data_IF_827316917489
#
_entry.id   IF_827316917489
#
_cell.length_a   1.000
_cell.length_b   1.000
_cell.length_c   1.000
_cell.angle_alpha   90.00
_cell.angle_beta   90.00
_cell.angle_gamma   90.00
#
_symmetry.space_group_name_H-M   'P 1'
#
loop_
_entity.id
_entity.type
_entity.pdbx_description
1 polymer ?
#
# COMPACT_ATOMS: atom_id res chain seq x y z
N UNK A 1 12.86 -53.21 9.64
CA UNK A 1 13.43 -51.67 8.38
C UNK A 1 12.40 -50.70 8.56
N UNK A 2 11.54 -50.67 9.15
CA UNK A 2 10.31 -49.59 8.72
C UNK A 2 10.24 -48.30 9.29
N UNK A 3 11.07 -48.00 11.00
CA UNK A 3 11.11 -46.78 11.28
C UNK A 3 12.11 -45.50 10.79
N UNK A 4 13.13 -46.24 9.77
CA UNK A 4 13.55 -44.79 8.98
C UNK A 4 12.91 -44.56 7.52
N UNK A 5 12.30 -44.93 7.87
CA UNK A 5 11.16 -44.73 6.53
C UNK A 5 9.71 -43.43 6.30
N UNK A 6 9.94 -44.10 7.71
CA UNK A 6 8.60 -42.92 8.18
C UNK A 6 9.49 -41.66 8.73
N UNK A 7 10.30 -41.68 8.80
CA UNK A 7 11.18 -40.48 9.98
C UNK A 7 12.00 -39.66 8.63
N UNK A 8 12.15 -40.36 7.55
CA UNK A 8 12.59 -39.61 6.05
C UNK A 8 11.19 -38.76 5.73
N UNK A 9 10.05 -40.00 5.87
CA UNK A 9 8.79 -38.72 4.99
C UNK A 9 8.17 -37.46 6.01
N UNK A 10 8.42 -37.91 7.81
CA UNK A 10 8.47 -36.94 8.20
C UNK A 10 9.28 -35.06 8.30
N UNK A 11 10.35 -35.86 8.10
CA UNK A 11 11.41 -34.93 7.67
C UNK A 11 11.17 -34.14 6.46
N UNK A 12 10.91 -34.83 5.43
CA UNK A 12 10.62 -34.44 3.72
C UNK A 12 9.48 -33.54 4.18
N UNK A 13 7.87 -33.54 4.83
CA UNK A 13 7.14 -33.29 4.81
C UNK A 13 7.11 -31.55 5.50
N UNK A 14 8.16 -31.67 6.57
CA UNK A 14 8.69 -31.07 7.83
C UNK A 14 9.37 -29.43 6.82
N UNK A 15 10.26 -30.16 5.75
CA UNK A 15 10.74 -28.89 4.65
C UNK A 15 9.92 -28.83 3.90
N UNK A 16 8.82 -28.98 3.65
CA UNK A 16 7.64 -28.67 2.64
C UNK A 16 7.38 -28.02 3.19
N UNK A 17 6.91 -27.77 4.60
CA UNK A 17 6.22 -27.02 5.58
C UNK A 17 6.62 -25.54 5.90
N UNK A 18 8.18 -25.74 5.80
CA UNK A 18 9.27 -24.58 6.11
C UNK A 18 9.62 -23.77 4.65
N UNK A 19 9.31 -24.37 3.63
CA UNK A 19 9.48 -23.91 2.01
C UNK A 19 8.77 -22.75 1.82
N UNK A 20 7.51 -23.24 2.49
CA UNK A 20 5.61 -22.27 1.77
C UNK A 20 5.76 -20.99 3.26
N UNK A 21 6.77 -20.75 3.81
CA UNK A 21 7.23 -19.41 4.38
C UNK A 21 7.60 -18.51 3.07
N UNK A 22 7.08 -18.34 2.19
CA UNK A 22 7.34 -17.65 1.41
C UNK A 22 6.68 -16.04 1.91
N UNK A 23 7.73 -15.40 2.03
CA UNK A 23 7.70 -13.83 2.48
C UNK A 23 6.89 -13.24 1.60
N UNK A 24 5.49 -13.04 2.88
CA UNK A 24 4.50 -12.20 1.86
C UNK A 24 4.59 -10.81 1.01
N UNK A 25 4.37 -10.69 -0.10
CA UNK A 25 4.79 -10.04 -1.20
C UNK A 25 4.05 -8.63 -0.37
N UNK A 26 4.62 -7.74 -0.50
CA UNK A 26 4.26 -6.57 -0.12
C UNK A 26 3.08 -5.61 -1.17
N UNK A 27 2.18 -5.42 -0.47
CA UNK A 27 0.92 -5.31 -1.38
C UNK A 27 0.24 -3.93 -1.18
N UNK A 28 -0.89 -3.14 -1.92
CA UNK A 28 -1.36 -1.73 -2.14
C UNK A 28 -2.17 -1.60 -0.68
N UNK A 29 -1.76 -0.20 -0.19
CA UNK A 29 -2.92 0.00 1.09
C UNK A 29 -4.12 -0.56 1.51
N UNK A 30 -4.80 -0.49 0.23
CA UNK A 30 -6.15 -1.47 0.13
C UNK A 30 -6.13 -2.84 0.07
N UNK A 31 -5.29 -3.30 0.17
CA UNK A 31 -4.90 -4.45 0.40
C UNK A 31 -4.97 -4.93 1.40
N UNK A 32 -4.66 -3.94 2.62
CA UNK A 32 -4.68 -3.80 4.01
C UNK A 32 -5.58 -3.85 4.45
N UNK A 33 -6.69 -4.56 4.98
CA UNK A 33 -8.24 -3.92 5.44
C UNK A 33 -8.21 -3.57 6.81
N UNK A 34 -8.83 -2.34 7.36
CA UNK A 34 -9.07 -2.16 8.59
C UNK A 34 -7.91 -1.21 9.17
N UNK A 35 -6.68 -0.74 7.83
CA UNK A 35 -5.32 -0.40 8.60
C UNK A 35 -5.85 1.48 8.32
N UNK A 36 -4.91 1.77 8.73
CA UNK A 36 -5.33 3.49 8.58
C UNK A 36 -3.71 3.62 8.44
N UNK A 37 -3.28 4.76 6.99
CA UNK A 37 -2.09 5.30 6.84
C UNK A 37 -2.00 7.05 6.58
N UNK A 38 -0.87 7.02 6.87
CA UNK A 38 -0.79 8.18 6.93
C UNK A 38 0.87 9.31 6.13
N UNK A 39 0.78 10.05 5.97
CA UNK A 39 1.90 10.91 5.21
C UNK A 39 2.36 12.35 6.06
N UNK A 40 3.03 12.35 6.69
CA UNK A 40 3.10 13.78 7.56
C UNK A 40 3.37 15.58 6.80
N UNK A 41 4.77 14.62 5.52
CA UNK A 41 5.17 15.82 4.47
C UNK A 41 3.93 16.33 3.88
N UNK A 42 2.61 15.59 3.50
CA UNK A 42 1.99 15.85 2.48
C UNK A 42 0.12 15.79 3.77
N UNK A 43 0.43 15.62 5.03
CA UNK A 43 -0.44 16.15 5.58
C UNK A 43 -1.81 14.75 5.23
N UNK A 44 -1.38 13.96 4.54
CA UNK A 44 -2.51 13.17 3.63
C UNK A 44 -2.40 11.96 4.80
N UNK A 45 -3.79 11.55 5.26
CA UNK A 45 -4.36 10.29 5.98
C UNK A 45 -5.80 9.96 5.20
N UNK A 46 -5.90 8.57 5.53
CA UNK A 46 -6.52 7.84 4.79
C UNK A 46 -6.95 6.72 5.41
N UNK A 47 -8.16 5.79 6.23
CA UNK A 47 -8.56 4.66 6.36
C UNK A 47 -8.93 3.47 5.38
N UNK A 48 -8.33 2.26 5.46
CA UNK A 48 -9.05 1.10 4.17
C UNK A 48 -9.84 0.41 5.14
N UNK A 49 -11.11 0.68 4.62
CA UNK A 49 -12.77 -0.51 4.97
C UNK A 49 -12.32 -2.26 5.20
N UNK A 50 -12.49 -2.72 5.50
CA UNK A 50 -13.24 -4.18 5.68
C UNK A 50 -13.13 -4.74 4.28
N UNK A 51 -13.74 -4.41 3.16
CA UNK A 51 -14.17 -4.34 2.11
C UNK A 51 -13.35 -3.91 0.86
N UNK A 52 -12.08 -3.14 1.53
CA UNK A 52 -10.47 -2.70 0.82
C UNK A 52 -10.42 -1.30 0.31
N UNK A 53 -11.77 -0.72 0.59
CA UNK A 53 -12.38 0.35 0.42
C UNK A 53 -11.72 1.79 1.08
N UNK A 54 -11.28 3.32 0.31
CA UNK A 54 -10.91 4.13 0.87
C UNK A 54 -12.04 5.16 2.12
N UNK A 55 -11.94 4.99 2.90
CA UNK A 55 -13.19 5.76 3.59
C UNK A 55 -13.09 7.20 3.96
N UNK A 56 -11.60 7.30 4.44
CA UNK A 56 -11.98 8.60 5.00
C UNK A 56 -10.34 9.76 4.50
N UNK A 57 -9.87 9.79 3.49
CA UNK A 57 -9.41 10.18 2.63
C UNK A 57 -9.43 11.84 2.86
N UNK A 58 -8.25 12.34 3.37
CA UNK A 58 -7.57 13.88 3.54
C UNK A 58 -6.54 14.11 3.57
N UNK A 59 -6.25 15.23 2.65
CA UNK A 59 -5.11 16.19 2.34
C UNK A 59 -5.23 17.49 2.61
N UNK A 60 -4.51 17.81 3.26
CA UNK A 60 -4.30 19.57 3.41
C UNK A 60 -6.07 20.46 4.11
N UNK A 61 -6.51 19.68 4.93
CA UNK A 61 -8.09 19.90 5.11
C UNK A 61 -8.90 19.17 4.36
N UNK A 62 -8.61 18.83 2.64
CA UNK A 62 -9.47 18.50 1.82
C UNK A 62 -9.78 17.41 1.95
N UNK A 63 -10.95 17.10 1.59
CA UNK A 63 -11.51 15.83 1.27
C UNK A 63 -10.90 15.29 -0.13
N UNK A 64 -10.45 14.17 0.04
CA UNK A 64 -9.73 13.35 -1.68
C UNK A 64 -10.11 12.23 -1.73
N UNK A 65 -9.67 11.74 -2.95
CA UNK A 65 -9.93 10.11 -3.45
C UNK A 65 -8.90 10.20 -3.74
N UNK A 66 -8.49 9.03 -3.31
CA UNK A 66 -6.96 7.78 -3.72
C UNK A 66 -7.18 6.78 -5.01
N UNK A 67 -6.78 6.82 -5.70
CA UNK A 67 -7.38 5.81 -6.55
C UNK A 67 -5.71 5.17 -7.21
N UNK A 68 -5.58 3.69 -7.20
CA UNK A 68 -4.44 3.15 -7.40
C UNK A 68 -4.25 2.05 -8.65
N UNK A 69 -3.69 2.43 -9.55
CA UNK A 69 -3.90 2.04 -10.31
C UNK A 69 -3.90 0.62 -11.06
N UNK A 70 -3.06 -0.37 -11.25
CA UNK A 70 -2.67 -1.63 -10.96
C UNK A 70 -1.21 -2.26 -10.00
N UNK A 71 -1.51 -3.26 -9.71
CA UNK A 71 -0.11 -3.71 -9.27
C UNK A 71 1.14 -3.94 -9.89
N UNK A 72 0.81 -4.01 -11.49
CA UNK A 72 1.98 -4.43 -12.35
C UNK A 72 2.63 -2.36 -12.47
N UNK A 73 1.73 -1.40 -12.71
CA UNK A 73 1.67 -0.36 -12.64
C UNK A 73 2.88 0.76 -12.00
N UNK A 74 1.86 -0.18 -10.06
CA UNK A 74 2.63 0.26 -9.05
C UNK A 74 2.14 2.17 -9.30
N UNK A 75 1.12 2.84 -9.74
CA UNK A 75 0.99 4.17 -9.68
C UNK A 75 -0.40 4.49 -8.41
N UNK A 76 -0.48 5.91 -8.18
CA UNK A 76 -1.49 6.47 -7.41
C UNK A 76 -1.38 7.66 -7.73
N UNK A 77 -2.87 7.89 -8.06
CA UNK A 77 -3.54 9.11 -8.21
C UNK A 77 -4.67 10.06 -6.85
N UNK A 78 -4.06 11.17 -6.89
CA UNK A 78 -5.14 12.33 -5.70
C UNK A 78 -5.85 12.91 -6.33
N UNK A 79 -7.34 12.40 -6.24
CA UNK A 79 -8.26 13.34 -6.56
C UNK A 79 -9.22 14.32 -5.71
N UNK A 80 -9.87 15.19 -6.15
CA UNK A 80 -10.98 15.85 -5.41
C UNK A 80 -11.67 14.71 -5.25
N UNK A 81 -12.36 14.68 -4.01
CA UNK A 81 -13.60 14.30 -3.82
C UNK A 81 -14.64 13.71 -4.67
N UNK A 82 -14.64 14.49 -5.50
CA UNK A 82 -16.22 14.73 -6.84
C UNK A 82 -15.57 14.30 -7.82
N UNK A 83 -14.21 13.92 -7.64
CA UNK A 83 -13.59 12.97 -9.04
C UNK A 83 -12.89 14.04 -10.39
N UNK A 84 -13.47 15.28 -9.98
CA UNK A 84 -13.16 16.71 -11.31
C UNK A 84 -11.79 17.12 -11.43
N UNK A 85 -10.83 17.41 -10.22
CA UNK A 85 -9.85 17.53 -10.18
C UNK A 85 -8.62 16.63 -9.78
N UNK A 86 -7.41 16.40 -10.49
CA UNK A 86 -6.33 15.55 -10.24
C UNK A 86 -5.45 16.69 -9.30
N UNK A 87 -4.98 15.96 -8.33
CA UNK A 87 -4.26 16.87 -7.19
C UNK A 87 -2.66 16.70 -8.01
N UNK A 88 -2.39 15.70 -7.65
CA UNK A 88 -0.95 14.80 -8.21
C UNK A 88 -0.94 13.44 -8.51
N UNK A 89 0.05 12.91 -8.97
CA UNK A 89 0.42 11.33 -9.41
C UNK A 89 1.68 10.99 -9.07
N UNK A 90 2.08 9.98 -8.95
CA UNK A 90 3.33 9.43 -8.77
C UNK A 90 3.47 7.48 -8.75
N UNK A 91 4.65 7.45 -8.73
CA UNK A 91 4.54 5.85 -8.55
C UNK A 91 4.92 5.34 -6.76
N UNK A 92 4.31 4.18 -7.27
CA UNK A 92 4.35 3.43 -6.00
C UNK A 92 5.67 2.48 -5.47
N UNK A 93 5.91 2.66 -4.49
CA UNK A 93 6.83 1.28 -3.95
C UNK A 93 6.43 0.95 -2.52
N UNK A 94 5.84 -0.49 -2.29
CA UNK A 94 5.10 -0.94 -1.34
C UNK A 94 5.78 -1.66 0.15
N UNK A 95 5.72 -1.39 1.01
CA UNK A 95 6.41 -2.44 2.11
C UNK A 95 5.38 -3.04 2.97
N UNK A 96 5.44 -3.44 3.96
CA UNK A 96 4.49 -4.04 5.16
C UNK A 96 3.56 -3.23 5.61
N UNK A 97 4.41 -2.27 5.96
CA UNK A 97 3.91 -1.16 6.69
C UNK A 97 3.99 0.35 6.38
N UNK A 98 4.81 0.14 5.35
CA UNK A 98 5.20 1.42 4.81
C UNK A 98 4.65 1.35 3.12
N UNK A 99 4.34 2.65 2.59
CA UNK A 99 4.42 2.93 0.72
C UNK A 99 5.17 4.18 0.61
N UNK A 100 5.72 4.00 -0.02
CA UNK A 100 6.20 5.06 -0.87
C UNK A 100 5.64 6.09 -2.09
N UNK A 101 5.44 7.40 -2.46
CA UNK A 101 5.11 7.93 -3.24
C UNK A 101 6.00 8.59 -3.86
N UNK A 102 6.57 8.16 -4.80
CA UNK A 102 7.93 9.12 -5.70
C UNK A 102 6.69 10.22 -6.91
N UNK A 103 6.77 11.26 -6.58
CA UNK A 103 5.71 11.97 -6.75
C UNK A 103 6.09 12.59 -8.35
N UNK A 104 5.41 12.31 -9.34
CA UNK A 104 5.87 12.24 -10.73
C UNK A 104 4.96 13.85 -11.36
N UNK A 105 3.69 14.19 -11.42
CA UNK A 105 3.69 15.06 -11.55
C UNK A 105 2.51 15.42 -10.57
N UNK A 106 2.59 17.14 -10.48
CA UNK A 106 1.32 17.84 -9.56
C UNK A 106 0.70 18.80 -10.29
N UNK A 107 -0.51 18.22 -10.29
CA UNK A 107 -1.41 19.40 -11.21
C UNK A 107 -2.19 20.75 -10.46
N UNK A 108 -2.18 20.31 -9.13
CA UNK A 108 -2.64 21.84 -8.50
C UNK A 108 -2.16 22.33 -7.66
N UNK A 109 -2.23 24.05 -7.78
CA UNK A 109 -0.97 24.72 -7.06
C UNK A 109 -1.56 24.75 -5.31
N UNK A 110 -2.27 23.96 -4.66
CA UNK A 110 -2.36 23.61 -3.40
C UNK A 110 -1.56 22.63 -3.14
N UNK A 111 -0.77 21.87 -3.93
CA UNK A 111 0.24 20.52 -3.49
C UNK A 111 1.38 21.40 -4.49
N UNK A 112 1.40 22.07 -4.97
CA UNK A 112 2.66 22.52 -5.82
C UNK A 112 4.41 22.65 -4.69
N UNK A 113 4.21 22.71 -3.36
CA UNK A 113 5.18 22.71 -2.43
C UNK A 113 5.50 21.06 -1.78
N UNK A 114 4.81 20.37 -2.36
CA UNK A 114 4.97 18.53 -1.98
C UNK A 114 6.12 18.45 -2.07
N UNK A 115 6.69 17.36 -1.65
CA UNK A 115 8.35 16.53 -1.41
C UNK A 115 8.20 15.77 -2.83
N UNK A 116 9.38 15.52 -3.39
CA UNK A 116 9.72 14.43 -4.83
C UNK A 116 8.87 13.04 -3.90
N UNK A 117 9.56 12.69 -3.08
CA UNK A 117 9.14 11.37 -2.21
C UNK A 117 8.31 11.97 -0.79
N UNK A 118 6.99 11.31 -1.50
CA UNK A 118 5.94 10.86 0.17
C UNK A 118 6.62 9.61 1.17
N UNK A 119 6.52 9.48 2.43
CA UNK A 119 6.52 8.12 2.58
C UNK A 119 4.42 8.37 3.54
N UNK A 120 3.91 7.35 3.15
CA UNK A 120 2.96 6.82 4.01
C UNK A 120 3.80 5.43 5.10
N UNK A 121 3.00 5.36 6.29
CA UNK A 121 3.02 4.32 7.01
C UNK A 121 1.73 4.21 7.54
N UNK A 122 1.33 3.00 7.85
CA UNK A 122 0.40 2.30 8.69
C UNK A 122 0.64 2.95 10.19
N UNK A 123 -0.72 2.91 10.66
CA UNK A 123 -0.55 3.59 12.00
C UNK A 123 -1.11 2.03 12.68
#
# INVERSE_FOLDING_TARGET
>A
MKIKTLFLLLLLVLALCLATCGGEEAKRPVDYTGTEWSCEDAEISFSVSDQGIVENAVAFDKKVTVVFSDISEKKVSFYSADGKELYFSGSCTYGKSTFTVTVSDIYSSDFSGLPARLIFKSK
#
